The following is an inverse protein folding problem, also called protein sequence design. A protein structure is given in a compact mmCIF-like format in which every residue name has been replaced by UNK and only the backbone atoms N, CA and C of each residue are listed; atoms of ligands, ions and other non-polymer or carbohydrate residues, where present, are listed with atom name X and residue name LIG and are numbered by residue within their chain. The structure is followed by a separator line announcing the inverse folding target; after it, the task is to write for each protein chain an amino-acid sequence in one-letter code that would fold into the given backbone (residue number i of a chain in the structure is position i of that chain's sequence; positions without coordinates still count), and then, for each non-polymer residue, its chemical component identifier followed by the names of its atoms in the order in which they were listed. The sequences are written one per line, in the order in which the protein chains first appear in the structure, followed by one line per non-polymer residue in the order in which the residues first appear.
data_IF_658942496019
#
_entry.id   IF_658942496019
#
_cell.length_a   1.000
_cell.length_b   1.000
_cell.length_c   1.000
_cell.angle_alpha   90.00
_cell.angle_beta   90.00
_cell.angle_gamma   90.00
#
_symmetry.space_group_name_H-M   'P 1'
#
loop_
_entity.id
_entity.type
_entity.pdbx_description
1 polymer ?
#
# COMPACT_ATOMS: atom_id res chain seq x y z
N UNK A 1 -7.62 -23.91 -21.13
CA UNK A 1 -7.76 -22.67 -20.80
C UNK A 1 -8.95 -21.91 -19.92
N UNK A 2 -8.84 -21.58 -18.68
CA UNK A 2 -10.86 -20.56 -18.52
C UNK A 2 -10.76 -19.68 -19.44
N UNK A 3 -12.14 -19.52 -19.57
CA UNK A 3 -12.26 -18.44 -20.78
C UNK A 3 -13.85 -17.86 -20.72
N UNK A 4 -14.36 -16.78 -20.33
CA UNK A 4 -16.02 -16.75 -20.70
C UNK A 4 -16.87 -17.68 -21.49
N UNK A 5 -17.78 -18.82 -21.41
CA UNK A 5 -18.17 -19.11 -22.00
C UNK A 5 -19.56 -19.00 -22.65
N UNK A 6 -20.04 -19.37 -23.42
CA UNK A 6 -21.83 -19.19 -23.41
C UNK A 6 -22.47 -19.50 -22.52
N UNK A 7 -21.69 -20.62 -21.78
CA UNK A 7 -22.75 -21.08 -20.50
C UNK A 7 -22.80 -20.32 -19.82
N UNK A 8 -21.81 -19.07 -19.16
CA UNK A 8 -20.86 -18.30 -18.24
C UNK A 8 -22.15 -16.77 -18.57
N UNK A 9 -22.73 -17.33 -19.42
CA UNK A 9 -23.48 -15.88 -20.22
C UNK A 9 -25.07 -16.12 -20.02
N UNK A 10 -25.88 -15.38 -19.59
CA UNK A 10 -27.27 -15.49 -19.47
C UNK A 10 -27.69 -14.59 -20.81
N UNK A 11 -28.82 -15.64 -21.38
CA UNK A 11 -29.41 -15.23 -22.84
C UNK A 11 -30.84 -14.56 -22.18
N UNK A 12 -31.12 -13.18 -22.69
CA UNK A 12 -31.85 -12.78 -22.28
C UNK A 12 -32.82 -12.60 -23.32
N UNK A 13 -34.59 -12.85 -23.10
CA UNK A 13 -35.34 -12.91 -23.69
C UNK A 13 -36.16 -11.38 -24.01
N UNK A 14 -34.85 -10.40 -23.59
CA UNK A 14 -34.92 -8.72 -24.16
C UNK A 14 -33.58 -8.58 -24.03
N UNK A 15 -33.06 -7.52 -24.84
CA UNK A 15 -31.61 -7.52 -24.65
C UNK A 15 -31.75 -6.18 -23.78
N UNK A 16 -31.49 -6.34 -22.57
CA UNK A 16 -31.17 -5.06 -21.24
C UNK A 16 -29.35 -5.42 -21.29
N UNK A 17 -28.65 -4.03 -20.84
CA UNK A 17 -27.52 -4.24 -20.53
C UNK A 17 -27.25 -4.98 -19.29
N UNK A 18 -26.57 -4.82 -18.98
CA UNK A 18 -26.02 -6.41 -18.24
C UNK A 18 -25.23 -4.95 -16.86
N UNK A 19 -25.85 -5.32 -15.54
CA UNK A 19 -25.58 -4.49 -14.33
C UNK A 19 -23.86 -4.89 -13.96
N UNK A 20 -22.94 -4.31 -13.91
CA UNK A 20 -21.70 -4.36 -13.42
C UNK A 20 -22.10 -5.07 -12.18
N UNK A 21 -21.88 -5.36 -10.92
CA UNK A 21 -21.31 -5.87 -9.39
C UNK A 21 -19.89 -5.91 -9.71
N UNK A 22 -19.84 -4.82 -8.55
CA UNK A 22 -18.15 -4.14 -8.09
C UNK A 22 -18.18 -4.89 -7.13
N UNK A 23 -17.09 -4.94 -6.21
CA UNK A 23 -16.97 -5.65 -5.11
C UNK A 23 -16.39 -4.09 -4.44
N UNK A 24 -16.97 -3.97 -3.01
CA UNK A 24 -16.57 -3.14 -2.31
C UNK A 24 -15.79 -2.45 -1.69
N UNK A 25 -14.64 -3.40 -1.96
CA UNK A 25 -13.26 -2.68 -1.65
C UNK A 25 -12.48 -2.02 -2.99
N UNK A 26 -12.59 -0.87 -2.60
CA UNK A 26 -11.58 0.30 -3.11
C UNK A 26 -10.36 0.79 -2.32
N UNK A 27 -9.44 0.99 -3.19
CA UNK A 27 -8.28 1.34 -2.36
C UNK A 27 -8.45 3.19 -2.30
N UNK A 28 -8.30 3.03 -0.60
CA UNK A 28 -8.86 4.59 -0.09
C UNK A 28 -6.95 5.09 -0.05
N UNK A 29 -5.76 4.18 0.01
CA UNK A 29 -4.76 4.63 0.27
C UNK A 29 -4.42 5.51 -1.14
N UNK A 30 -4.64 5.47 -2.44
CA UNK A 30 -4.28 6.37 -3.40
C UNK A 30 -4.61 7.85 -3.58
N UNK A 31 -6.02 7.76 -3.07
CA UNK A 31 -6.16 9.21 -3.03
C UNK A 31 -6.14 9.47 -1.50
N UNK A 32 -5.07 9.55 -0.75
CA UNK A 32 -4.72 10.46 0.24
C UNK A 32 -3.79 10.78 0.19
N UNK A 33 -2.99 10.81 -0.49
CA UNK A 33 -1.18 11.47 -0.58
C UNK A 33 -0.42 10.65 0.42
N UNK A 34 -0.81 9.42 0.32
CA UNK A 34 0.30 8.95 1.28
C UNK A 34 1.25 8.00 0.85
N UNK A 35 0.45 8.01 -1.01
CA UNK A 35 1.78 7.14 -2.28
C UNK A 35 1.85 8.35 -3.08
N UNK A 36 3.36 8.82 -2.87
CA UNK A 36 4.02 9.88 -3.79
C UNK A 36 4.52 9.22 -5.02
N UNK A 37 3.92 9.54 -6.10
CA UNK A 37 4.09 9.42 -7.78
C UNK A 37 5.54 10.30 -7.89
N UNK A 38 6.57 9.97 -8.46
CA UNK A 38 7.33 10.88 -9.12
C UNK A 38 7.91 10.19 -10.34
N UNK A 39 8.40 11.08 -11.35
CA UNK A 39 8.82 10.19 -12.73
C UNK A 39 10.12 10.13 -12.05
N UNK A 40 11.18 10.23 -11.01
CA UNK A 40 12.18 10.05 -10.71
C UNK A 40 11.93 8.15 -10.31
N UNK A 41 10.93 8.26 -9.63
CA UNK A 41 10.57 6.78 -9.44
C UNK A 41 10.38 6.08 -10.48
N UNK A 42 9.70 6.15 -11.80
CA UNK A 42 9.27 6.27 -12.73
C UNK A 42 10.24 4.97 -13.60
N UNK A 43 11.25 6.80 -13.35
CA UNK A 43 13.06 5.99 -14.51
C UNK A 43 13.35 4.72 -13.67
N UNK A 44 13.67 4.58 -12.22
CA UNK A 44 14.05 3.81 -11.77
C UNK A 44 13.05 2.46 -11.76
N UNK A 45 12.01 2.63 -11.99
CA UNK A 45 11.37 1.17 -12.41
C UNK A 45 11.02 0.97 -13.60
N UNK A 46 11.71 1.94 -14.30
CA UNK A 46 11.75 1.38 -15.80
C UNK A 46 13.84 0.63 -15.89
N UNK A 47 14.49 1.08 -15.05
CA UNK A 47 15.75 0.40 -15.03
C UNK A 47 15.98 -0.80 -15.14
N UNK A 48 17.34 -1.48 -15.17
CA UNK A 48 17.45 -3.13 -15.49
C UNK A 48 17.30 -3.62 -14.21
N UNK A 49 17.15 -4.98 -13.87
CA UNK A 49 17.18 -5.75 -12.63
C UNK A 49 16.04 -5.79 -11.46
N UNK A 50 16.06 -6.30 -10.60
CA UNK A 50 14.96 -6.70 -9.81
C UNK A 50 14.98 -5.96 -8.09
N UNK A 51 16.01 -5.00 -8.28
CA UNK A 51 16.28 -3.98 -7.10
C UNK A 51 16.59 -2.86 -7.82
N UNK A 52 16.06 -1.59 -6.41
CA UNK A 52 16.66 -0.16 -6.98
C UNK A 52 17.07 0.21 -5.90
N UNK A 53 18.35 0.77 -6.07
CA UNK A 53 19.20 1.04 -4.82
C UNK A 53 18.94 2.74 -4.71
N UNK A 54 18.83 3.15 -4.05
CA UNK A 54 18.55 4.70 -3.65
C UNK A 54 19.22 5.22 -2.47
N UNK A 55 20.35 5.53 -2.88
CA UNK A 55 21.26 5.99 -1.96
C UNK A 55 20.99 7.44 -1.61
N UNK A 56 21.50 7.81 -0.27
CA UNK A 56 21.06 9.17 0.35
C UNK A 56 22.60 9.31 1.06
N UNK A 57 22.89 10.47 1.49
CA UNK A 57 23.66 10.91 2.26
C UNK A 57 23.16 10.93 4.23
N UNK A 58 23.96 10.28 4.78
CA UNK A 58 23.79 10.10 6.52
C UNK A 58 24.25 11.48 7.10
N UNK A 59 23.10 11.95 7.88
CA UNK A 59 23.52 13.20 8.73
C UNK A 59 24.80 13.36 9.35
N UNK A 60 24.99 14.66 9.61
CA UNK A 60 26.51 14.91 10.27
C UNK A 60 26.23 15.48 11.17
N UNK A 61 25.91 14.65 12.65
CA UNK A 61 25.56 14.55 14.02
C UNK A 61 27.56 14.52 14.55
N UNK A 62 28.13 15.10 14.46
CA UNK A 62 29.66 14.81 15.42
C UNK A 62 29.24 15.69 16.32
N UNK A 63 30.01 15.48 17.85
CA UNK A 63 29.99 15.91 18.64
C UNK A 63 30.95 17.42 18.50
N UNK A 64 30.05 18.66 19.53
CA UNK A 64 30.71 19.59 19.85
C UNK A 64 32.33 20.02 19.69
N UNK A 65 33.06 20.14 19.05
CA UNK A 65 34.45 20.15 19.49
C UNK A 65 34.91 21.95 19.98
N UNK A 66 35.80 21.78 20.97
CA UNK A 66 35.90 22.95 21.86
C UNK A 66 37.55 23.31 21.04
N UNK A 67 38.00 24.41 20.59
CA UNK A 67 39.61 24.95 20.25
C UNK A 67 40.14 25.40 21.45
N UNK A 68 41.30 24.55 20.99
CA UNK A 68 42.35 24.40 22.34
C UNK A 68 44.03 24.82 20.95
N UNK A 69 44.74 25.73 21.81
CA UNK A 69 45.90 26.18 21.13
C UNK A 69 47.18 24.95 20.81
N UNK A 70 46.75 23.86 21.41
CA UNK A 70 47.69 22.24 21.51
C UNK A 70 46.81 21.31 21.30
N UNK A 71 45.64 21.07 20.77
CA UNK A 71 44.56 19.63 20.29
C UNK A 71 44.33 20.24 18.52
N UNK A 72 44.59 19.35 17.73
CA UNK A 72 44.04 20.03 16.41
C UNK A 72 42.66 19.30 16.65
N UNK A 73 41.43 19.55 15.83
CA UNK A 73 40.56 19.41 15.87
C UNK A 73 40.07 17.62 14.78
N UNK A 74 39.31 17.28 15.02
CA UNK A 74 38.88 16.14 14.56
C UNK A 74 38.16 16.18 13.26
N UNK A 75 39.06 15.28 12.08
CA UNK A 75 38.48 15.39 11.28
C UNK A 75 36.95 14.68 11.43
N UNK A 76 35.87 14.48 10.56
CA UNK A 76 34.74 13.98 10.83
C UNK A 76 33.87 14.23 8.84
N UNK A 77 33.75 12.90 8.82
CA UNK A 77 33.50 12.13 7.68
C UNK A 77 32.00 12.07 7.27
N UNK A 78 31.36 12.64 5.81
CA UNK A 78 29.97 12.27 5.40
C UNK A 78 30.35 10.90 5.06
N UNK A 79 28.90 9.68 5.42
CA UNK A 79 28.68 8.40 5.00
C UNK A 79 27.57 7.93 4.14
N UNK A 80 27.31 7.54 3.33
CA UNK A 80 26.41 7.31 2.60
C UNK A 80 25.41 5.89 3.10
N UNK A 81 24.31 5.99 2.71
CA UNK A 81 23.40 4.43 2.73
C UNK A 81 22.54 4.57 1.89
N UNK A 82 22.11 3.39 1.50
CA UNK A 82 20.95 3.02 0.48
C UNK A 82 19.65 2.66 1.06
N UNK A 83 19.15 3.34 0.75
CA UNK A 83 17.33 2.74 0.38
C UNK A 83 17.12 1.32 -0.53
N UNK A 84 16.35 0.39 -0.41
CA UNK A 84 16.82 -1.06 -0.95
C UNK A 84 15.26 -1.09 -1.75
N UNK A 85 14.56 -0.60 -2.71
CA UNK A 85 13.39 -1.18 -3.17
C UNK A 85 13.35 -2.65 -4.07
N UNK A 86 12.51 -3.13 -4.06
CA UNK A 86 12.54 -4.05 -4.93
C UNK A 86 11.21 -3.76 -5.57
N UNK A 87 11.63 -3.99 -7.23
CA UNK A 87 10.70 -4.13 -8.58
C UNK A 87 9.66 -5.54 -8.10
N UNK A 88 8.40 -5.23 -8.51
CA UNK A 88 7.51 -5.81 -9.06
C UNK A 88 6.90 -5.88 -9.81
N UNK A 89 6.78 -7.17 -10.41
CA UNK A 89 6.66 -7.67 -12.00
C UNK A 89 5.41 -8.36 -11.90
N UNK A 90 4.75 -7.86 -12.21
CA UNK A 90 2.90 -8.58 -11.96
C UNK A 90 1.99 -8.46 -13.99
N UNK A 91 1.47 -10.14 -13.65
CA UNK A 91 0.39 -9.82 -15.06
C UNK A 91 -0.37 -10.82 -14.52
N UNK A 92 -1.72 -10.82 -15.70
CA UNK A 92 -2.93 -11.48 -15.36
C UNK A 92 -3.57 -11.33 -16.59
N UNK A 93 -3.85 -12.45 -17.02
CA UNK A 93 -5.15 -12.45 -18.83
C UNK A 93 -6.04 -13.20 -18.43
N UNK A 94 -7.07 -12.60 -19.04
CA UNK A 94 -8.47 -12.87 -19.41
C UNK A 94 -8.99 -13.17 -20.41
N UNK A 95 -9.78 -13.92 -20.64
CA UNK A 95 -10.38 -14.56 -22.12
C UNK A 95 -12.07 -14.39 -21.92
N UNK A 96 -12.42 -13.81 -23.08
CA UNK A 96 -13.85 -13.70 -23.65
C UNK A 96 -13.94 -14.25 -25.03
N UNK A 97 -14.90 -15.34 -25.00
CA UNK A 97 -15.44 -15.59 -26.36
C UNK A 97 -16.22 -14.35 -27.24
N UNK A 98 -16.22 -14.43 -28.40
CA UNK A 98 -16.87 -13.27 -29.30
C UNK A 98 -17.97 -13.62 -29.61
N UNK A 99 -18.60 -15.23 -29.28
CA UNK A 99 -20.00 -15.36 -29.81
C UNK A 99 -20.50 -15.08 -28.34
N UNK A 100 -20.15 -15.06 -27.48
CA UNK A 100 -21.03 -14.65 -25.84
C UNK A 100 -21.21 -13.30 -26.30
N UNK A 101 -20.87 -12.42 -26.98
CA UNK A 101 -21.19 -10.86 -26.88
C UNK A 101 -22.81 -11.37 -27.90
N UNK A 102 -22.50 -11.71 -29.20
CA UNK A 102 -23.60 -11.68 -30.16
C UNK A 102 -24.86 -12.32 -29.51
N UNK A 103 -24.41 -12.96 -28.61
CA UNK A 103 -25.76 -14.38 -28.05
C UNK A 103 -26.34 -13.19 -26.71
N UNK A 104 -25.14 -12.19 -25.59
CA UNK A 104 -25.64 -11.80 -24.97
C UNK A 104 -26.38 -10.35 -25.32
N UNK A 105 -25.85 -10.29 -26.15
CA UNK A 105 -26.33 -8.61 -26.50
C UNK A 105 -25.95 -7.43 -26.35
N UNK A 106 -24.71 -7.60 -25.52
CA UNK A 106 -23.90 -6.72 -24.45
C UNK A 106 -22.52 -6.71 -24.87
N UNK A 107 -21.61 -6.02 -24.33
CA UNK A 107 -20.26 -6.02 -24.32
C UNK A 107 -18.96 -6.48 -23.33
N UNK A 108 -19.33 -7.67 -23.39
CA UNK A 108 -18.47 -8.47 -22.15
C UNK A 108 -17.03 -7.90 -21.71
N UNK A 109 -15.95 -7.81 -23.11
CA UNK A 109 -15.47 -7.20 -22.75
C UNK A 109 -15.02 -5.81 -22.73
N UNK A 110 -16.06 -4.58 -22.86
CA UNK A 110 -16.12 -3.52 -22.11
C UNK A 110 -16.27 -3.58 -20.64
N UNK A 111 -16.77 -4.64 -20.03
CA UNK A 111 -17.18 -4.95 -18.92
C UNK A 111 -15.60 -5.00 -18.12
N UNK A 112 -15.22 -5.93 -18.93
CA UNK A 112 -13.84 -6.46 -18.28
C UNK A 112 -13.21 -5.73 -17.85
N UNK A 113 -12.74 -4.82 -19.34
CA UNK A 113 -11.82 -3.54 -18.84
C UNK A 113 -11.79 -2.81 -17.80
N UNK A 114 -13.07 -2.32 -17.37
CA UNK A 114 -13.68 -1.77 -16.01
C UNK A 114 -13.67 -2.28 -15.10
N UNK A 115 -13.59 -3.89 -15.09
CA UNK A 115 -13.31 -4.61 -13.49
C UNK A 115 -11.73 -4.90 -13.35
N UNK A 116 -10.83 -5.13 -14.52
CA UNK A 116 -9.61 -5.29 -14.65
C UNK A 116 -9.04 -3.88 -14.24
N UNK A 117 -9.27 -2.61 -14.05
CA UNK A 117 -8.76 -1.78 -13.36
C UNK A 117 -9.07 -1.71 -11.55
N UNK A 118 -10.28 -1.87 -10.99
CA UNK A 118 -10.85 -2.24 -10.01
C UNK A 118 -9.87 -2.87 -9.09
N UNK A 119 -9.84 -4.31 -10.31
CA UNK A 119 -8.64 -5.29 -10.30
C UNK A 119 -7.22 -5.12 -8.79
N UNK A 120 -6.78 -4.05 -10.22
CA UNK A 120 -5.34 -3.90 -10.13
C UNK A 120 -5.53 -2.76 -8.61
N UNK A 121 -6.74 -1.79 -8.44
CA UNK A 121 -6.53 -1.30 -7.30
C UNK A 121 -6.40 -1.74 -6.16
N UNK A 122 -7.26 -3.12 -5.76
CA UNK A 122 -7.27 -4.23 -4.93
C UNK A 122 -6.47 -4.57 -4.91
N UNK A 123 -5.20 -5.21 -5.68
CA UNK A 123 -3.97 -5.55 -5.81
C UNK A 123 -2.90 -4.81 -4.83
N UNK A 124 -2.59 -3.24 -5.13
CA UNK A 124 -2.05 -2.43 -5.01
C UNK A 124 -2.35 -1.96 -3.38
N UNK A 125 -4.12 -2.40 -3.46
CA UNK A 125 -3.72 -1.86 -1.94
C UNK A 125 -3.31 -2.66 -0.41
N UNK A 126 -3.66 -4.49 -1.28
CA UNK A 126 -3.27 -5.75 -0.81
C UNK A 126 -1.68 -5.66 -0.24
N UNK A 127 -1.19 -5.15 -1.54
CA UNK A 127 0.93 -4.44 -1.34
C UNK A 127 1.07 -4.06 -0.17
N UNK A 128 0.44 -2.81 -0.01
CA UNK A 128 0.74 -1.67 0.14
C UNK A 128 0.69 -2.54 2.38
N UNK A 129 -0.55 -2.90 2.46
CA UNK A 129 -0.90 -3.51 3.97
C UNK A 129 -0.08 -4.48 4.17
N UNK A 130 0.21 -5.51 3.21
CA UNK A 130 1.11 -6.93 3.18
C UNK A 130 2.83 -6.41 3.47
N UNK A 131 2.52 -5.21 2.96
CA UNK A 131 4.47 -4.39 3.36
C UNK A 131 4.21 -3.58 4.42
N UNK A 132 3.21 -3.17 5.04
CA UNK A 132 3.33 -2.50 6.61
C UNK A 132 2.79 -3.66 7.51
N UNK A 133 2.46 -5.01 7.35
CA UNK A 133 2.76 -5.69 8.01
C UNK A 133 4.13 -6.22 8.53
N UNK A 134 4.53 -6.13 6.81
CA UNK A 134 6.37 -7.04 7.39
C UNK A 134 7.17 -6.23 7.99
N UNK A 135 6.99 -4.35 7.55
CA UNK A 135 7.85 -3.59 8.06
C UNK A 135 7.67 -3.48 10.10
N UNK A 136 6.76 -3.48 10.04
CA UNK A 136 6.66 -3.60 11.66
C UNK A 136 6.34 -4.63 12.34
N UNK A 137 6.45 -5.58 11.62
CA UNK A 137 6.91 -7.40 12.82
C UNK A 137 8.57 -6.95 12.43
N UNK A 138 9.50 -6.35 11.50
CA UNK A 138 10.75 -6.22 11.53
C UNK A 138 11.15 -5.30 13.12
N UNK A 139 12.23 -5.96 14.07
CA UNK A 139 12.38 -5.51 15.10
C UNK A 139 13.08 -3.87 15.13
N UNK A 140 13.61 -3.60 13.95
CA UNK A 140 14.18 -2.46 13.62
C UNK A 140 12.91 -1.23 13.68
N UNK A 141 11.88 -1.68 13.43
CA UNK A 141 10.82 -0.55 14.02
C UNK A 141 10.22 -0.44 14.89
N UNK A 142 10.36 -1.36 16.12
CA UNK A 142 10.07 -1.42 17.25
C UNK A 142 9.90 0.16 17.52
N UNK A 143 10.58 1.55 17.63
CA UNK A 143 10.71 2.42 17.79
C UNK A 143 9.33 3.34 17.23
N UNK A 144 8.97 3.12 16.38
CA UNK A 144 7.97 3.58 15.38
C UNK A 144 6.65 3.15 15.88
N UNK A 145 6.18 1.97 16.92
CA UNK A 145 5.32 1.39 17.12
C UNK A 145 5.00 1.56 18.92
N UNK A 146 3.11 1.27 18.64
CA UNK A 146 3.28 2.04 19.94
C UNK A 146 2.08 0.79 20.10
N UNK A 147 2.14 -0.13 21.01
CA UNK A 147 1.31 -1.35 21.03
C UNK A 147 0.72 -0.80 22.92
N UNK A 148 -0.23 -0.74 22.81
CA UNK A 148 -1.32 -0.62 23.92
C UNK A 148 -2.69 -1.77 23.95
N UNK A 149 -2.67 -2.27 23.29
CA UNK A 149 -3.48 -3.41 23.36
C UNK A 149 -3.43 -4.71 24.47
N UNK A 150 -5.06 -4.70 25.30
CA UNK A 150 -4.48 -5.88 25.78
C UNK A 150 -4.77 -7.41 25.01
N UNK A 151 -3.82 -8.11 25.34
CA UNK A 151 -4.07 -9.74 24.77
C UNK A 151 -5.31 -10.40 25.34
N UNK A 152 -6.06 -10.18 26.04
CA UNK A 152 -7.24 -10.23 26.97
C UNK A 152 -8.40 -9.43 26.84
N UNK A 153 -9.54 -9.92 26.77
CA UNK A 153 -11.09 -9.33 27.11
C UNK A 153 -10.41 -8.59 28.06
N UNK A 154 -10.25 -9.47 29.25
CA UNK A 154 -10.30 -8.64 30.84
C UNK A 154 -9.72 -7.65 30.92
N UNK A 155 -8.30 -7.55 30.28
CA UNK A 155 -7.62 -6.08 30.58
C UNK A 155 -7.75 -5.12 29.87
N UNK A 156 -9.00 -4.78 28.61
CA UNK A 156 -9.61 -4.20 27.63
C UNK A 156 -9.70 -3.02 28.75
N UNK A 157 -9.48 -1.82 28.37
CA UNK A 157 -9.86 -0.53 29.33
C UNK A 157 -9.83 0.69 28.29
N UNK A 158 -10.36 1.65 29.18
CA UNK A 158 -10.33 2.91 27.89
C UNK A 158 -8.21 3.47 27.54
N UNK A 159 -7.35 2.95 28.12
CA UNK A 159 -6.19 3.22 27.71
C UNK A 159 -5.55 2.11 27.16
N UNK A 160 -6.55 1.15 26.55
CA UNK A 160 -6.05 0.06 25.60
C UNK A 160 -6.70 0.20 24.57
N UNK A 161 -7.72 1.42 24.15
CA UNK A 161 -8.08 1.50 22.89
C UNK A 161 -8.33 3.18 22.52
N UNK A 162 -7.57 3.00 20.96
CA UNK A 162 -7.35 4.07 20.34
C UNK A 162 -8.63 5.31 20.98
N UNK A 163 -7.68 6.43 21.63
CA UNK A 163 -8.69 7.64 21.80
C UNK A 163 -7.87 8.73 21.49
N UNK A 164 -8.05 9.90 21.82
CA UNK A 164 -6.96 11.14 21.68
C UNK A 164 -5.42 11.50 22.94
N UNK A 165 -5.48 10.86 23.85
CA UNK A 165 -4.58 10.52 24.79
C UNK A 165 -3.59 9.50 23.96
N UNK A 166 -3.99 8.35 23.50
CA UNK A 166 -3.19 7.38 22.91
C UNK A 166 -2.67 7.88 21.76
N UNK A 167 -3.29 8.49 20.85
CA UNK A 167 -3.22 8.99 19.66
C UNK A 167 -1.87 9.84 19.82
N UNK A 168 -1.50 11.05 20.66
CA UNK A 168 -0.78 11.90 21.20
C UNK A 168 0.21 10.94 21.35
N UNK A 169 0.12 9.93 22.10
CA UNK A 169 1.14 9.11 22.13
C UNK A 169 2.22 8.41 21.37
N UNK A 170 1.19 8.14 20.66
CA UNK A 170 1.89 7.65 19.42
C UNK A 170 2.46 8.78 18.04
N UNK A 171 2.10 9.92 18.54
CA UNK A 171 2.90 11.00 17.43
C UNK A 171 3.79 11.25 17.80
N UNK A 172 4.33 11.12 19.89
CA UNK A 172 5.57 11.63 20.39
C UNK A 172 6.31 10.13 20.25
N UNK A 173 5.86 9.43 19.54
CA UNK A 173 7.36 8.21 18.69
C UNK A 173 8.19 8.84 17.67
N UNK A 174 7.92 9.72 16.89
CA UNK A 174 8.27 10.09 15.90
C UNK A 174 8.84 11.32 16.66
N UNK A 175 8.92 12.23 17.73
CA UNK A 175 9.60 13.35 18.77
C UNK A 175 8.88 14.57 18.11
N UNK A 176 10.01 15.40 18.06
CA UNK A 176 9.42 16.94 17.22
C UNK A 176 8.94 16.73 16.05
N UNK A 177 9.02 15.92 15.08
CA UNK A 177 8.40 15.03 13.79
C UNK A 177 6.84 15.03 13.84
N UNK A 178 6.00 14.53 14.95
CA UNK A 178 4.81 14.21 15.29
C UNK A 178 3.91 14.67 14.47
N UNK A 179 3.81 16.08 14.34
CA UNK A 179 3.09 16.98 13.04
C UNK A 179 3.24 16.58 12.09
N UNK A 180 4.20 16.05 11.45
CA UNK A 180 4.26 15.74 10.09
C UNK A 180 3.29 14.18 9.38
N UNK A 181 2.69 13.89 10.63
CA UNK A 181 1.82 12.83 10.32
C UNK A 181 0.14 13.42 9.66
N UNK A 182 -0.23 13.14 8.58
CA UNK A 182 -1.32 13.89 8.04
C UNK A 182 -2.27 13.14 8.01
N UNK A 183 -2.30 11.81 7.83
CA UNK A 183 -3.41 10.66 7.65
C UNK A 183 -3.31 9.66 8.97
N UNK A 184 -4.86 8.91 8.81
CA UNK A 184 -4.79 7.71 10.05
C UNK A 184 -5.38 6.72 9.13
N UNK A 185 -4.53 5.69 9.11
CA UNK A 185 -5.74 4.16 8.43
C UNK A 185 -6.46 3.67 9.82
N UNK A 186 -7.54 3.20 9.47
CA UNK A 186 -7.84 1.90 10.80
C UNK A 186 -8.93 1.12 10.14
N UNK A 187 -9.55 -0.07 10.50
CA UNK A 187 -10.45 -0.69 10.56
C UNK A 187 -11.55 0.28 10.22
N UNK A 188 -12.83 -0.27 9.71
CA UNK A 188 -14.41 -0.14 9.84
C UNK A 188 -14.66 -0.53 11.68
N UNK A 189 -13.91 -1.29 12.14
CA UNK A 189 -14.74 -1.17 13.35
C UNK A 189 -14.19 -0.29 14.62
N UNK A 190 -12.81 0.09 14.42
CA UNK A 190 -12.30 1.29 15.03
C UNK A 190 -12.66 2.26 14.75
N UNK A 191 -13.32 2.61 13.61
CA UNK A 191 -13.77 4.22 12.60
C UNK A 191 -14.98 4.01 13.51
N UNK A 192 -15.89 2.81 13.90
CA UNK A 192 -16.91 2.83 14.77
C UNK A 192 -17.25 3.07 15.80
N UNK A 193 -15.79 2.34 16.31
CA UNK A 193 -15.71 2.98 17.67
C UNK A 193 -15.84 4.12 18.40
N UNK A 194 -14.88 5.08 17.69
CA UNK A 194 -14.58 6.32 17.68
C UNK A 194 -15.52 7.17 17.36
N UNK A 195 -16.57 6.87 16.97
CA UNK A 195 -17.67 7.42 16.27
C UNK A 195 -18.60 7.41 17.36
N UNK A 196 -18.92 6.08 17.92
CA UNK A 196 -19.65 6.13 19.52
C UNK A 196 -19.09 6.95 20.29
N UNK A 197 -17.82 7.41 20.38
CA UNK A 197 -17.09 8.25 20.84
C UNK A 197 -17.13 9.99 20.91
N UNK A 198 -17.42 10.34 19.85
CA UNK A 198 -17.53 11.23 19.49
C UNK A 198 -16.71 12.21 18.76
N UNK A 199 -15.33 10.77 18.53
CA UNK A 199 -14.12 11.56 18.18
C UNK A 199 -13.67 11.69 16.68
N UNK A 200 -14.57 11.59 15.95
CA UNK A 200 -14.47 11.64 14.49
C UNK A 200 -15.19 13.11 14.22
N UNK A 201 -14.31 13.90 13.23
CA UNK A 201 -15.57 15.34 13.22
C UNK A 201 -15.29 14.38 11.51
N UNK A 202 -16.32 15.48 10.96
CA UNK A 202 -16.89 15.68 9.56
C UNK A 202 -16.80 17.34 9.03
N UNK A 203 -15.54 17.42 8.06
CA UNK A 203 -15.33 18.11 7.20
C UNK A 203 -16.47 18.84 6.02
N UNK A 204 -17.40 18.95 5.52
CA UNK A 204 -17.92 18.97 4.42
C UNK A 204 -16.53 19.64 3.84
N UNK A 205 -17.40 19.04 2.14
CA UNK A 205 -16.35 19.60 1.27
C UNK A 205 -17.07 21.15 0.68
N UNK A 206 -15.64 22.03 0.21
CA UNK A 206 -16.30 23.40 -0.77
C UNK A 206 -17.68 22.83 -1.37
N UNK A 207 -17.97 22.17 -1.80
CA UNK A 207 -19.32 22.06 -2.46
C UNK A 207 -21.01 21.35 -1.58
N UNK A 208 -20.31 20.83 0.01
CA UNK A 208 -21.75 20.10 1.04
C UNK A 208 -21.77 18.85 0.20
N UNK A 209 -21.19 18.32 -0.38
CA UNK A 209 -21.62 17.12 -1.06
C UNK A 209 -20.77 15.41 -0.51
N UNK A 210 -19.22 16.14 0.14
CA UNK A 210 -18.28 15.07 0.38
C UNK A 210 -17.89 15.71 1.88
N UNK A 211 -17.97 14.63 2.59
CA UNK A 211 -17.42 14.61 4.51
C UNK A 211 -16.36 13.95 4.72
N UNK A 212 -15.35 14.73 4.20
CA UNK A 212 -14.37 14.08 4.74
C UNK A 212 -13.85 14.14 6.64
N UNK A 213 -13.70 12.74 6.68
CA UNK A 213 -13.67 12.20 8.00
C UNK A 213 -12.32 12.82 8.76
N UNK A 214 -12.14 13.18 9.51
CA UNK A 214 -10.87 13.54 10.40
C UNK A 214 -11.02 13.41 11.78
N UNK A 215 -9.68 12.75 12.24
CA UNK A 215 -9.79 12.32 13.97
C UNK A 215 -8.81 12.96 13.91
N UNK A 216 -8.64 14.01 15.16
CA UNK A 216 -7.60 14.87 15.50
C UNK A 216 -6.83 15.70 14.61
N UNK A 217 -7.55 16.53 13.66
CA UNK A 217 -7.16 16.88 13.03
C UNK A 217 -6.04 15.58 11.39
N UNK A 218 -6.55 14.82 11.39
CA UNK A 218 -5.74 14.03 10.44
C UNK A 218 -6.63 13.09 9.70
N UNK A 219 -6.80 13.16 8.46
CA UNK A 219 -7.53 12.41 7.45
C UNK A 219 -7.48 10.65 8.16
N UNK A 220 -8.85 10.67 8.34
CA UNK A 220 -9.30 9.01 8.41
C UNK A 220 -9.42 8.25 7.09
N UNK A 221 -8.79 7.19 6.66
CA UNK A 221 -8.73 6.29 5.80
C UNK A 221 -9.50 5.01 6.65
N UNK A 222 -10.23 4.13 6.19
CA UNK A 222 -10.91 3.51 6.22
C UNK A 222 -10.47 2.29 5.70
N UNK A 223 -10.31 0.99 6.17
CA UNK A 223 -9.84 -0.33 5.03
C UNK A 223 -9.61 -1.57 6.13
N UNK A 224 -10.65 -2.20 5.44
CA UNK A 224 -10.83 -3.71 5.96
C UNK A 224 -9.94 -4.78 6.11
N UNK A 225 -8.82 -4.38 5.02
CA UNK A 225 -8.06 -5.32 5.18
C UNK A 225 -6.37 -4.86 5.51
N UNK A 226 -6.94 -4.26 7.26
CA UNK A 226 -5.63 -3.66 8.01
C UNK A 226 -5.59 -4.70 9.03
N UNK A 227 -4.38 -5.17 9.58
CA UNK A 227 -4.11 -6.56 10.45
C UNK A 227 -5.56 -6.25 11.81
N UNK A 228 -5.92 -7.36 11.84
CA UNK A 228 -6.67 -7.75 13.07
C UNK A 228 -6.35 -9.15 13.47
N UNK A 229 -5.81 -9.11 14.62
CA UNK A 229 -5.00 -10.33 15.25
C UNK A 229 -6.07 -10.56 16.37
N UNK A 230 -6.05 -12.05 16.77
CA UNK A 230 -6.34 -12.53 17.65
C UNK A 230 -4.83 -12.36 19.34
N UNK A 231 -5.60 -12.04 19.88
CA UNK A 231 -5.06 -12.21 21.13
C UNK A 231 -4.21 -13.44 21.54
N UNK A 232 -3.53 -13.65 22.44
CA UNK A 232 -2.95 -14.69 23.34
C UNK A 232 -4.17 -15.67 23.96
N UNK A 233 -5.16 -14.73 24.12
CA UNK A 233 -6.30 -15.62 25.36
C UNK A 233 -7.91 -15.79 24.40
N UNK A 234 -8.12 -14.21 24.33
CA UNK A 234 -9.29 -13.93 23.52
C UNK A 234 -9.81 -12.44 23.35
N UNK A 235 -8.83 -11.59 23.40
CA UNK A 235 -8.60 -10.08 22.86
C UNK A 235 -8.52 -10.51 21.24
N UNK A 236 -9.25 -8.96 20.86
CA UNK A 236 -8.91 -8.51 18.97
C UNK A 236 -7.93 -7.80 19.71
N UNK A 237 -6.97 -7.67 18.86
CA UNK A 237 -6.32 -6.20 18.55
C UNK A 237 -6.20 -5.99 17.18
N UNK A 238 -6.60 -4.87 16.92
CA UNK A 238 -6.30 -3.73 15.68
C UNK A 238 -5.13 -3.37 15.33
N UNK A 239 -4.36 -3.05 14.46
CA UNK A 239 -3.90 -2.21 14.56
C UNK A 239 -3.75 -1.17 12.79
N UNK A 240 -3.66 -0.08 13.69
CA UNK A 240 -4.04 1.46 13.32
C UNK A 240 -2.71 1.87 12.58
N UNK A 241 -2.53 2.77 11.53
CA UNK A 241 -1.11 3.23 11.05
C UNK A 241 -1.63 4.66 11.03
N UNK A 242 -0.59 5.62 11.42
CA UNK A 242 -0.57 7.05 11.01
C UNK A 242 0.69 7.33 9.83
N UNK A 243 0.00 7.97 8.98
CA UNK A 243 1.29 8.64 7.89
C UNK A 243 1.77 10.17 7.78
N UNK A 244 2.96 9.99 7.15
CA UNK A 244 2.63 11.60 6.71
C UNK A 244 2.96 11.29 5.20
N UNK A 245 2.58 12.70 4.86
CA UNK A 245 2.78 12.42 3.12
C UNK A 245 4.16 11.89 2.48
N UNK A 246 3.73 11.49 1.80
CA UNK A 246 5.09 10.34 0.30
C UNK A 246 5.32 9.30 1.16
N UNK A 247 4.70 8.80 2.52
CA UNK A 247 5.01 7.45 3.20
C UNK A 247 5.78 6.49 2.35
N UNK A 248 4.76 6.16 1.08
CA UNK A 248 5.31 5.25 -0.03
C UNK A 248 5.76 5.88 -1.13
N UNK A 249 6.41 5.04 -1.69
CA UNK A 249 7.39 5.55 -3.31
C UNK A 249 6.70 5.05 -3.73
N UNK A 250 5.51 5.52 -5.11
CA UNK A 250 5.42 4.88 -6.44
C UNK A 250 5.81 4.74 -7.28
N UNK A 251 6.66 4.18 -8.25
CA UNK A 251 7.07 4.16 -9.78
C UNK A 251 6.27 3.29 -10.84
N UNK A 252 5.60 3.42 -11.91
CA UNK A 252 5.48 2.41 -12.80
C UNK A 252 6.10 2.46 -13.87
N UNK A 253 7.16 1.58 -14.78
CA UNK A 253 7.51 1.28 -15.71
C UNK A 253 6.88 1.27 -16.75
N UNK A 254 6.92 1.85 -17.84
CA UNK A 254 6.51 1.52 -19.17
C UNK A 254 7.10 0.40 -19.31
N UNK A 255 6.73 -1.17 -19.88
CA UNK A 255 6.95 -2.08 -20.55
C UNK A 255 7.53 -2.12 -21.63
N UNK A 256 8.12 -1.08 -22.46
CA UNK A 256 9.12 -0.72 -23.61
C UNK A 256 9.96 -1.82 -23.26
N UNK A 257 9.91 -2.53 -24.37
CA UNK A 257 10.85 -3.70 -24.80
C UNK A 257 10.96 -5.36 -24.73
N UNK A 258 9.30 -5.36 -23.80
CA UNK A 258 8.51 -6.85 -24.06
C UNK A 258 8.32 -6.91 -25.25
N UNK A 259 9.12 -7.98 -26.25
CA UNK A 259 7.66 -8.01 -27.59
C UNK A 259 6.53 -8.60 -27.23
N UNK A 260 5.81 -7.82 -27.88
CA UNK A 260 4.15 -7.90 -28.21
C UNK A 260 4.27 -8.87 -29.69
N UNK A 261 4.42 -9.76 -29.25
CA UNK A 261 4.19 -11.13 -29.43
C UNK A 261 2.71 -11.24 -30.70
N UNK A 262 2.52 -10.42 -31.80
CA UNK A 262 1.30 -10.79 -32.37
C UNK A 262 -0.25 -9.53 -31.80
N UNK A 263 0.43 -9.16 -30.46
CA UNK A 263 -0.95 -8.26 -30.30
C UNK A 263 -0.68 -6.40 -30.39
N UNK A 264 -1.84 -6.24 -30.66
CA UNK A 264 -2.47 -4.69 -30.85
C UNK A 264 -2.31 -4.17 -29.24
N UNK A 265 -0.96 -3.34 -28.79
CA UNK A 265 -1.61 -2.96 -27.73
C UNK A 265 -0.13 -2.16 -26.85
N UNK A 266 -0.59 -0.78 -26.23
CA UNK A 266 0.61 0.01 -25.41
C UNK A 266 0.60 -0.18 -24.19
N UNK A 267 2.05 -0.11 -23.71
CA UNK A 267 2.36 -0.28 -22.32
C UNK A 267 1.69 -1.18 -21.55
N UNK A 268 2.18 -2.52 -21.91
CA UNK A 268 2.13 -3.73 -20.91
C UNK A 268 0.42 -4.37 -20.76
N UNK A 269 -0.38 -3.57 -21.53
CA UNK A 269 -1.46 -4.20 -22.21
C UNK A 269 -1.66 -4.82 -23.89
N UNK A 270 -1.95 -6.32 -23.98
CA UNK A 270 -1.93 -7.01 -24.68
C UNK A 270 -3.38 -7.63 -25.20
N UNK A 271 -3.85 -7.47 -26.91
CA UNK A 271 -5.13 -7.98 -27.32
C UNK A 271 -4.67 -9.12 -28.43
N UNK A 272 -4.77 -10.30 -27.45
CA UNK A 272 -4.42 -11.46 -28.43
C UNK A 272 -6.01 -12.24 -28.97
N UNK A 273 -5.84 -12.01 -30.14
CA UNK A 273 -7.22 -13.01 -31.19
C UNK A 273 -6.72 -14.33 -31.63
N UNK A 274 -7.33 -15.19 -30.98
CA UNK A 274 -7.55 -16.24 -31.83
C UNK A 274 -8.49 -16.44 -32.81
N UNK A 275 -7.53 -17.05 -33.94
CA UNK A 275 -8.59 -16.92 -35.43
C UNK A 275 -9.14 -18.11 -35.25
N UNK A 276 -9.47 -19.40 -34.64
CA UNK A 276 -9.82 -20.19 -34.76
C UNK A 276 -10.69 -20.84 -33.64
N UNK A 277 -10.85 -20.10 -32.55
CA UNK A 277 -11.59 -20.19 -31.91
C UNK A 277 -12.52 -19.25 -31.21
N UNK A 278 -12.76 -17.95 -31.77
CA UNK A 278 -13.17 -16.78 -31.26
C UNK A 278 -13.49 -16.32 -30.08
N UNK A 279 -11.68 -16.58 -29.95
CA UNK A 279 -11.53 -16.04 -28.50
C UNK A 279 -10.73 -14.55 -27.93
N UNK A 280 -10.89 -13.65 -27.49
CA UNK A 280 -9.93 -12.57 -27.71
C UNK A 280 -9.75 -12.52 -25.87
N UNK A 281 -8.36 -12.52 -26.50
CA UNK A 281 -7.40 -12.33 -25.01
C UNK A 281 -6.95 -10.95 -24.82
N UNK A 282 -7.64 -10.41 -23.04
CA UNK A 282 -6.84 -9.58 -22.48
C UNK A 282 -5.61 -9.96 -21.78
N UNK A 283 -4.09 -9.37 -22.17
CA UNK A 283 -3.19 -9.47 -21.19
C UNK A 283 -2.97 -8.35 -20.41
N UNK A 284 -2.50 -8.72 -19.05
CA UNK A 284 -2.21 -7.29 -18.32
C UNK A 284 -1.01 -7.47 -18.10
N UNK A 285 -0.04 -6.44 -18.04
CA UNK A 285 1.42 -7.00 -17.43
C UNK A 285 1.70 -5.43 -16.99
N UNK A 286 2.45 -5.37 -15.62
CA UNK A 286 2.85 -3.94 -15.51
C UNK A 286 4.48 -4.54 -14.50
N UNK A 287 5.05 -3.53 -14.23
CA UNK A 287 6.19 -3.44 -13.56
C UNK A 287 6.34 -1.75 -12.51
N UNK A 288 6.35 -2.25 -11.62
CA UNK A 288 6.58 -1.35 -10.54
C UNK A 288 7.20 -1.46 -9.90
N UNK A 289 7.21 -0.55 -8.65
CA UNK A 289 8.09 0.24 -7.25
C UNK A 289 6.98 0.35 -6.31
N UNK A 290 6.81 -0.12 -5.55
CA UNK A 290 5.76 0.56 -4.26
C UNK A 290 6.55 -0.04 -3.08
N UNK A 291 6.79 0.66 -2.29
CA UNK A 291 8.07 0.55 -1.17
C UNK A 291 7.70 2.01 0.03
N UNK A 292 7.55 1.55 0.95
CA UNK A 292 8.04 2.52 2.20
C UNK A 292 9.37 2.89 2.42
N UNK A 293 9.49 4.43 2.77
CA UNK A 293 10.42 4.98 2.44
C UNK A 293 10.90 5.13 3.71
N UNK A 294 12.63 4.92 3.37
CA UNK A 294 13.25 4.83 5.02
C UNK A 294 13.40 3.10 5.52
N UNK A 295 13.03 1.88 4.23
CA UNK A 295 13.06 0.41 5.19
C UNK A 295 13.61 0.37 3.77
N UNK A 296 14.74 -0.39 3.92
CA UNK A 296 14.61 -1.27 2.66
C UNK A 296 14.56 -2.71 3.34
N UNK A 297 14.21 -3.20 1.72
CA UNK A 297 13.83 -4.85 1.85
C UNK A 297 15.09 -5.49 1.15
N UNK A 298 14.91 -6.30 2.13
CA UNK A 298 15.92 -7.83 2.02
C UNK A 298 15.67 -8.64 0.78
N UNK A 299 16.01 -8.52 -0.98
CA UNK A 299 15.68 -9.43 -1.71
C UNK A 299 16.16 -10.60 -1.89
N UNK A 300 17.07 -11.60 -0.76
CA UNK A 300 17.89 -12.68 -0.63
C UNK A 300 16.88 -13.59 -0.47
N UNK A 301 15.85 -13.60 0.16
CA UNK A 301 14.35 -14.69 0.73
C UNK A 301 13.37 -14.74 -0.40
N UNK A 302 13.54 -13.88 -1.66
CA UNK A 302 12.53 -13.70 -2.45
C UNK A 302 12.54 -15.24 -3.57
N UNK A 303 11.86 -16.06 -3.63
CA UNK A 303 12.06 -17.31 -4.45
C UNK A 303 11.84 -16.75 -5.73
N UNK A 304 10.89 -15.94 -6.25
CA UNK A 304 9.98 -15.73 -7.28
C UNK A 304 10.86 -14.58 -7.85
N UNK A 305 10.46 -13.66 -9.12
CA UNK A 305 10.97 -12.83 -9.62
C UNK A 305 10.49 -11.23 -9.12
N UNK A 306 8.90 -11.72 -8.72
CA UNK A 306 8.36 -10.39 -7.29
C UNK A 306 8.26 -11.66 -6.19
N UNK A 307 7.94 -10.66 -5.05
CA UNK A 307 7.77 -11.17 -4.18
C UNK A 307 6.75 -10.97 -3.86
N UNK A 308 6.37 -12.17 -2.82
CA UNK A 308 4.56 -12.93 -2.93
C UNK A 308 3.62 -12.05 -1.31
N UNK A 309 2.98 -12.14 -0.93
CA UNK A 309 2.35 -11.12 0.11
C UNK A 309 3.15 -11.71 1.15
N UNK A 310 3.23 -13.09 1.30
CA UNK A 310 3.73 -13.87 2.62
C UNK A 310 5.49 -13.49 2.89
N UNK A 311 6.05 -12.88 1.52
CA UNK A 311 7.29 -12.54 1.46
C UNK A 311 7.08 -11.07 1.90
N UNK A 312 6.88 -10.07 1.80
CA UNK A 312 6.45 -9.01 2.49
C UNK A 312 5.39 -8.96 3.37
N UNK A 313 5.17 -9.66 4.33
CA UNK A 313 4.68 -9.84 5.33
C UNK A 313 5.60 -10.11 6.71
N UNK A 314 7.09 -10.53 6.01
CA UNK A 314 7.89 -11.27 7.11
C UNK A 314 8.96 -10.22 7.09
N UNK A 315 9.35 -10.14 8.44
CA UNK A 315 10.06 -9.19 9.18
C UNK A 315 11.00 -9.33 9.01
N UNK A 316 11.44 -10.35 8.70
CA UNK A 316 13.15 -10.44 8.72
C UNK A 316 13.66 -9.66 7.12
N UNK A 317 12.45 -9.88 6.15
CA UNK A 317 13.05 -9.11 4.70
C UNK A 317 12.97 -7.65 4.97
N UNK A 318 12.54 -7.08 6.59
CA UNK A 318 12.72 -5.51 6.03
C UNK A 318 13.59 -5.07 7.14
N UNK A 319 14.47 -4.05 7.15
CA UNK A 319 15.35 -3.35 7.96
C UNK A 319 15.04 -2.08 7.96
N UNK A 320 14.65 -0.99 9.03
CA UNK A 320 15.08 0.29 8.69
C UNK A 320 16.51 0.62 8.33
N UNK A 321 16.21 2.20 7.47
CA UNK A 321 17.40 2.57 7.24
C UNK A 321 17.68 4.44 7.18
N UNK A 322 16.58 4.24 7.78
CA UNK A 322 16.44 6.39 8.10
C UNK A 322 16.28 5.93 9.85
N UNK A 323 16.79 7.39 10.40
CA UNK A 323 16.51 7.11 12.01
C UNK A 323 14.70 7.70 12.28
N UNK A 324 14.57 7.17 13.09
CA UNK A 324 13.16 6.69 13.51
C UNK A 324 12.13 7.77 13.50
N UNK A 325 12.31 9.12 13.70
CA UNK A 325 12.20 10.28 13.28
C UNK A 325 11.72 10.73 11.56
N UNK A 326 12.39 10.30 10.88
CA UNK A 326 12.43 10.14 9.28
C UNK A 326 11.48 9.34 8.67
N UNK A 327 11.30 7.98 9.55
CA UNK A 327 10.16 7.58 8.63
C UNK A 327 9.10 8.15 8.95
N UNK A 328 7.82 7.86 8.09
CA UNK A 328 7.11 8.65 8.05
C UNK A 328 5.68 7.85 8.22
N UNK A 329 6.01 7.02 9.17
CA UNK A 329 4.93 5.99 9.85
C UNK A 329 5.01 5.52 11.07
N UNK A 330 3.80 5.67 11.52
CA UNK A 330 3.80 4.79 13.28
C UNK A 330 2.76 3.75 12.88
N UNK A 331 2.93 2.91 13.79
CA UNK A 331 2.07 2.04 14.16
C UNK A 331 1.47 1.92 15.48
N UNK A 332 0.45 1.46 15.53
CA UNK A 332 -0.08 1.34 16.88
C UNK A 332 -1.60 0.41 17.11
N UNK A 333 -1.00 -0.55 17.71
CA UNK A 333 -1.71 -1.66 18.35
C UNK A 333 -3.00 -1.53 19.56
N UNK A 334 -3.99 -1.57 19.21
CA UNK A 334 -5.21 -1.14 20.45
C UNK A 334 -6.15 -1.87 20.02
N UNK A 335 -7.04 -2.59 21.17
CA UNK A 335 -8.17 -2.87 21.06
C UNK A 335 -9.31 -1.62 20.91
N UNK A 336 -10.48 -2.04 20.93
CA UNK A 336 -12.18 -1.45 20.28
C UNK A 336 -12.82 -1.60 21.46
#
# INVERSE_FOLDING_TARGET
MAKTAISDVIVPSVFEKYVIERTATLSAFGASGIVESDPFFDALAAGGGNTVDMPFWQDVNPARQILADNAPLTVNKITASKDIARIQVDGNAWSVNDLAKVLSGDDPMGALVELVGDYWIRIDQGLIVSSLKGVFAAASMAGNKLSIASETVAGQSATTRLNGATFVDATVKLGDRGDRLTAIAMHSATEAALRKLDLIDFIPDSEGKAQIKTFQGRRVIVDDGLPVRNGTTDGLVYTSFLFGPGAFARGVAPLAGIPLQGGHGTEGVEWERSGLDSDTRFINRRRFILHPRGVKFNSASVAGTSPTNAELENGANWTRVFENKNVRIVAVDHNN
#
